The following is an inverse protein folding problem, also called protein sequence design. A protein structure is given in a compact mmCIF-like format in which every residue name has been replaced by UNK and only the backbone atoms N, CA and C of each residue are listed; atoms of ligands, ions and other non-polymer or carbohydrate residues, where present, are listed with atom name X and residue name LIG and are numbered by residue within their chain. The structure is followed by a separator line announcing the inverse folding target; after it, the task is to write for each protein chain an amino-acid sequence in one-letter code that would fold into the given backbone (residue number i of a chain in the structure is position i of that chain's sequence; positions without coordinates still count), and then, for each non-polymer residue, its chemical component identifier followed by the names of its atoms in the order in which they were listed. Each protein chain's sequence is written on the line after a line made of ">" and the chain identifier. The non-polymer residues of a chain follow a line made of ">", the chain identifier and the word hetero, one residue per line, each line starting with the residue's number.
data_IF_062408356427
#
_entry.id   IF_062408356427
#
_cell.length_a   1.000
_cell.length_b   1.000
_cell.length_c   1.000
_cell.angle_alpha   90.00
_cell.angle_beta   90.00
_cell.angle_gamma   90.00
#
_symmetry.space_group_name_H-M   'P 1'
#
loop_
_entity.id
_entity.type
_entity.pdbx_description
1 polymer ?
#
# COMPACT_ATOMS: atom_id res chain seq x y z
N UNK A 1 13.64 18.43 -18.63
CA UNK A 1 12.93 17.03 -19.10
C UNK A 1 13.05 16.97 -17.53
N UNK A 2 12.65 17.58 -16.37
CA UNK A 2 13.44 16.87 -15.29
C UNK A 2 12.71 15.19 -15.06
N UNK A 3 14.02 14.49 -14.17
CA UNK A 3 13.61 13.09 -14.06
C UNK A 3 12.62 12.59 -13.15
N UNK A 4 11.44 11.94 -13.57
CA UNK A 4 10.28 11.55 -12.56
C UNK A 4 10.94 10.91 -11.21
N UNK A 5 10.14 12.00 -10.01
CA UNK A 5 10.60 11.85 -8.69
C UNK A 5 10.48 10.23 -8.43
N UNK A 6 11.19 9.90 -7.13
CA UNK A 6 10.94 8.72 -6.92
C UNK A 6 9.22 8.46 -6.16
N UNK A 7 8.84 7.49 -6.64
CA UNK A 7 7.43 7.60 -5.72
C UNK A 7 7.49 7.03 -4.20
N UNK A 8 6.71 7.35 -3.54
CA UNK A 8 6.39 7.35 -1.96
C UNK A 8 4.74 7.27 -1.76
N UNK A 9 5.17 6.13 -1.16
CA UNK A 9 3.60 5.89 -0.69
C UNK A 9 3.21 6.45 0.74
N UNK A 10 2.41 7.08 1.01
CA UNK A 10 2.37 7.74 2.57
C UNK A 10 1.20 7.29 3.22
N UNK A 11 1.49 6.84 4.71
CA UNK A 11 0.65 6.34 5.98
C UNK A 11 0.78 6.65 6.64
N UNK A 12 -0.14 7.96 7.38
CA UNK A 12 0.23 8.61 7.89
C UNK A 12 -1.00 8.85 8.82
N UNK A 13 -1.06 9.05 10.27
CA UNK A 13 -2.33 9.02 10.98
C UNK A 13 -1.75 10.71 11.39
N UNK A 14 -3.29 11.29 11.46
CA UNK A 14 -3.30 12.56 11.73
C UNK A 14 -3.03 13.86 10.77
N UNK A 15 -2.62 15.03 11.21
CA UNK A 15 -2.35 15.66 9.93
C UNK A 15 -0.69 16.04 9.53
N UNK A 16 -0.52 15.35 8.54
CA UNK A 16 0.34 15.16 7.54
C UNK A 16 0.38 16.53 6.44
N UNK A 17 -0.54 17.56 6.66
CA UNK A 17 -0.15 18.45 5.43
C UNK A 17 1.00 19.51 5.90
N UNK A 18 2.05 19.43 6.45
CA UNK A 18 3.36 20.11 6.74
C UNK A 18 4.01 19.05 5.92
N UNK A 19 3.93 17.72 6.25
CA UNK A 19 4.23 16.54 5.21
C UNK A 19 4.70 16.72 4.03
N UNK A 20 3.20 17.07 3.47
CA UNK A 20 2.62 16.65 2.28
C UNK A 20 3.22 17.88 1.70
N UNK A 21 3.35 19.16 2.06
CA UNK A 21 3.76 20.17 1.37
C UNK A 21 5.43 20.40 1.00
N UNK A 22 5.97 19.92 2.23
CA UNK A 22 7.46 19.88 1.83
C UNK A 22 7.95 18.47 0.83
N UNK A 23 7.37 17.39 0.93
CA UNK A 23 7.41 16.48 -0.23
C UNK A 23 6.93 16.91 -1.47
N UNK A 24 6.32 17.90 -1.74
CA UNK A 24 5.72 18.27 -2.88
C UNK A 24 6.30 19.37 -3.33
N UNK A 25 7.39 19.88 -2.68
CA UNK A 25 8.20 21.22 -3.69
C UNK A 25 8.99 21.03 -4.36
N UNK A 26 9.22 21.94 -5.72
CA UNK A 26 9.75 21.84 -6.49
C UNK A 26 11.40 21.17 -6.27
N UNK A 27 11.40 20.23 -6.88
CA UNK A 27 13.01 20.27 -6.83
C UNK A 27 13.20 19.18 -5.63
N UNK A 28 12.33 18.35 -4.88
CA UNK A 28 12.51 16.90 -3.60
C UNK A 28 12.61 15.92 -4.60
N UNK A 29 12.64 15.98 -5.72
CA UNK A 29 12.63 14.47 -6.47
C UNK A 29 12.05 12.97 -5.67
N UNK A 30 10.93 13.61 -4.79
CA UNK A 30 10.15 13.18 -4.47
C UNK A 30 8.66 13.19 -5.09
N UNK A 31 7.71 12.02 -4.87
CA UNK A 31 6.53 11.78 -5.99
C UNK A 31 5.41 11.77 -4.66
N UNK A 32 4.73 12.01 -4.11
CA UNK A 32 3.72 11.03 -3.43
C UNK A 32 2.93 10.69 -4.72
N UNK A 33 2.76 8.98 -4.68
CA UNK A 33 2.14 8.54 -5.60
C UNK A 33 0.57 8.20 -4.94
N UNK A 34 0.85 7.88 -3.86
CA UNK A 34 -0.46 7.60 -2.84
C UNK A 34 -0.76 8.09 -1.30
N UNK A 35 -1.51 8.51 -0.56
CA UNK A 35 -1.88 8.52 0.46
C UNK A 35 -2.82 7.25 0.66
N UNK A 36 -2.37 5.97 1.56
CA UNK A 36 -2.98 5.26 1.95
C UNK A 36 -4.40 5.37 3.20
N UNK A 37 -5.20 4.71 3.19
CA UNK A 37 -6.41 5.74 4.28
C UNK A 37 -6.09 4.35 5.00
N UNK A 38 -5.69 3.25 4.86
CA UNK A 38 -5.76 2.06 6.02
C UNK A 38 -4.80 1.03 5.96
N UNK A 39 -4.26 0.01 5.81
CA UNK A 39 -3.31 -1.09 5.79
C UNK A 39 -3.66 -1.77 4.86
N UNK A 40 -5.11 -2.30 4.50
CA UNK A 40 -5.40 -3.16 2.83
C UNK A 40 -4.35 -2.50 2.18
N UNK A 41 -5.40 -1.22 2.02
CA UNK A 41 -4.83 -0.63 0.95
C UNK A 41 -2.73 0.05 0.67
N UNK A 42 -2.24 0.04 2.12
CA UNK A 42 -0.92 0.37 1.98
C UNK A 42 -0.27 -0.90 1.41
N UNK A 43 -0.31 -2.40 1.70
CA UNK A 43 0.06 -3.56 1.40
C UNK A 43 -0.42 -3.60 -0.12
N UNK A 44 -1.77 -3.74 -0.04
CA UNK A 44 -1.98 -3.74 -2.31
C UNK A 44 -1.31 -2.33 -2.84
N UNK A 45 -0.89 -1.54 -2.30
CA UNK A 45 -0.11 -0.62 -2.92
C UNK A 45 1.29 -0.99 -3.39
N UNK A 46 1.76 -1.26 -2.04
CA UNK A 46 3.13 -2.04 -1.63
C UNK A 46 3.48 -2.85 -2.99
N UNK A 47 2.54 -4.41 -2.88
CA UNK A 47 2.71 -5.34 -3.23
C UNK A 47 2.49 -5.05 -5.12
N UNK A 48 1.71 -4.05 -5.13
CA UNK A 48 1.48 -3.77 -6.74
C UNK A 48 2.41 -2.90 -7.09
N UNK A 49 3.97 -2.79 -6.53
CA UNK A 49 4.83 -2.27 -6.98
C UNK A 49 4.85 -0.62 -7.39
N UNK A 50 3.72 -0.16 -6.65
CA UNK A 50 3.27 1.16 -7.20
C UNK A 50 4.34 2.39 -6.89
N UNK A 51 5.11 2.24 -5.81
CA UNK A 51 6.24 3.04 -5.62
C UNK A 51 7.41 2.05 -4.76
N UNK A 52 8.66 2.70 -5.13
CA UNK A 52 9.56 2.07 -4.37
C UNK A 52 9.93 2.37 -2.80
N UNK A 53 9.52 3.66 -2.83
CA UNK A 53 9.40 4.17 -1.07
C UNK A 53 8.34 4.52 -0.07
N UNK A 54 8.70 4.14 0.61
CA UNK A 54 7.13 4.69 1.86
C UNK A 54 7.33 5.30 3.17
N UNK A 55 6.30 6.41 3.58
CA UNK A 55 6.65 7.17 4.84
C UNK A 55 5.53 6.79 5.85
N UNK A 56 5.76 5.95 6.91
CA UNK A 56 5.02 5.24 7.46
C UNK A 56 4.92 6.38 8.83
N UNK A 57 3.83 5.88 10.19
CA UNK A 57 3.47 6.15 10.90
C UNK A 57 2.96 5.11 11.79
N UNK A 58 4.10 4.91 13.21
CA UNK A 58 3.36 4.20 14.40
C UNK A 58 1.69 3.90 14.81
N UNK A 59 1.36 5.13 14.79
CA UNK A 59 0.21 5.12 15.09
C UNK A 59 -1.07 4.84 13.82
N UNK A 60 -0.51 4.79 12.72
CA UNK A 60 -1.45 4.24 11.29
C UNK A 60 -1.84 2.70 11.69
N UNK A 61 -3.01 2.16 11.89
CA UNK A 61 -3.46 1.35 11.75
C UNK A 61 -2.84 0.14 11.71
N UNK A 62 -2.65 0.17 13.49
CA UNK A 62 -2.13 -0.94 13.58
C UNK A 62 -0.65 -1.92 13.18
N UNK A 63 0.19 -0.86 12.38
CA UNK A 63 1.76 -1.40 11.68
C UNK A 63 2.18 -1.86 12.88
N UNK A 64 2.63 -3.45 12.25
CA UNK A 64 4.01 -3.93 13.74
C UNK A 64 5.12 -4.42 12.33
N UNK A 65 5.85 -4.78 12.91
CA UNK A 65 7.25 -5.81 12.71
C UNK A 65 6.77 -6.82 11.33
N UNK A 66 5.79 -7.04 11.06
CA UNK A 66 5.19 -8.04 9.91
C UNK A 66 4.62 -7.46 9.19
N UNK A 67 4.18 -6.35 9.48
CA UNK A 67 3.97 -5.56 7.99
C UNK A 67 4.74 -4.62 7.31
N UNK A 68 5.93 -4.28 8.09
CA UNK A 68 7.24 -4.02 7.53
C UNK A 68 8.19 -4.69 6.99
N UNK A 69 8.16 -5.95 7.17
CA UNK A 69 9.04 -6.93 6.93
C UNK A 69 8.17 -7.48 5.22
N UNK A 70 7.10 -7.36 5.46
CA UNK A 70 6.16 -7.86 3.92
C UNK A 70 6.18 -6.55 2.88
N UNK A 71 6.39 -5.50 3.29
CA UNK A 71 6.72 -4.37 2.37
C UNK A 71 7.68 -4.61 2.12
N UNK A 72 9.00 -4.78 2.43
CA UNK A 72 10.64 -5.07 2.23
C UNK A 72 10.73 -6.41 1.29
N UNK A 73 10.07 -7.46 2.03
CA UNK A 73 10.01 -8.18 0.97
C UNK A 73 9.17 -8.08 -0.33
N UNK A 74 8.33 -6.93 -0.49
CA UNK A 74 7.62 -6.34 -1.94
C UNK A 74 8.81 -5.12 -2.60
N UNK A 75 9.65 -5.16 -1.93
CA UNK A 75 10.73 -4.16 -2.63
C UNK A 75 10.37 -2.90 -1.89
N UNK A 76 9.39 -2.50 -1.18
CA UNK A 76 9.54 -1.26 -0.79
C UNK A 76 10.57 -0.96 0.09
N UNK A 77 11.53 0.40 0.30
CA UNK A 77 12.17 0.85 1.51
C UNK A 77 11.55 2.05 2.04
N UNK A 78 11.40 2.59 3.17
CA UNK A 78 10.90 3.86 3.71
C UNK A 78 11.93 4.07 4.95
N UNK A 79 10.88 5.09 5.46
CA UNK A 79 10.78 5.75 7.33
C UNK A 79 9.78 5.35 7.66
N UNK A 80 10.30 5.03 9.20
CA UNK A 80 8.82 5.16 10.22
C UNK A 80 8.99 6.60 11.16
N UNK A 81 7.89 7.19 11.16
CA UNK A 81 7.74 7.82 11.85
C UNK A 81 7.10 7.35 13.27
N UNK A 82 8.06 7.73 14.68
CA UNK A 82 7.39 7.10 15.96
C UNK A 82 7.34 8.36 17.25
N UNK A 83 6.94 7.73 17.48
CA UNK A 83 6.65 8.53 19.02
C UNK A 83 7.75 8.44 19.81
N UNK A 84 7.88 9.19 20.48
CA UNK A 84 9.14 9.20 21.75
C UNK A 84 9.24 8.17 22.48
N UNK A 85 7.87 8.04 23.12
CA UNK A 85 8.30 6.69 23.99
C UNK A 85 7.99 5.15 23.09
N UNK A 86 8.13 4.99 21.65
CA UNK A 86 8.34 3.66 21.00
C UNK A 86 9.71 3.63 20.62
N UNK A 87 10.28 4.96 20.03
CA UNK A 87 11.77 4.79 19.54
C UNK A 87 12.40 3.57 20.17
N UNK A 88 12.78 3.02 21.41
CA UNK A 88 13.26 1.82 21.37
C UNK A 88 13.03 0.59 20.72
N UNK A 89 11.63 0.71 20.52
CA UNK A 89 10.64 -0.24 20.46
C UNK A 89 11.14 -0.64 18.92
N UNK A 90 11.42 0.02 18.35
CA UNK A 90 10.99 0.63 16.84
C UNK A 90 13.06 0.80 16.10
N UNK A 91 13.70 0.71 17.28
CA UNK A 91 14.98 0.80 16.74
C UNK A 91 15.38 -0.31 16.22
N UNK A 92 14.81 -1.59 16.55
CA UNK A 92 15.55 -2.85 15.29
C UNK A 92 14.26 -3.61 14.53
N UNK A 93 13.69 -2.40 13.94
CA UNK A 93 12.82 -2.97 12.67
C UNK A 93 13.39 -3.30 11.48
N UNK A 94 14.52 -2.45 11.35
CA UNK A 94 15.16 -2.68 10.12
C UNK A 94 15.04 -1.42 9.13
N UNK A 95 14.35 -0.30 9.99
CA UNK A 95 13.94 0.82 8.49
C UNK A 95 14.34 2.16 9.19
N UNK A 96 14.77 3.14 9.28
CA UNK A 96 15.19 4.04 9.16
C UNK A 96 14.37 4.97 10.27
N UNK A 97 14.05 5.50 11.51
CA UNK A 97 13.23 6.05 12.27
C UNK A 97 13.67 7.25 12.77
N UNK A 98 12.33 8.07 12.54
CA UNK A 98 12.31 9.67 13.12
C UNK A 98 11.27 9.79 14.07
N UNK A 99 11.37 10.91 14.70
CA UNK A 99 10.27 11.21 15.89
C UNK A 99 9.14 11.87 14.86
N UNK A 100 8.03 11.33 15.41
CA UNK A 100 6.92 12.18 14.48
C UNK A 100 6.68 14.11 14.91
N UNK A 101 7.30 14.27 16.09
CA UNK A 101 7.46 15.66 16.37
C UNK A 101 8.79 16.62 15.27
N UNK A 102 9.78 15.35 14.52
CA UNK A 102 10.84 15.92 13.29
C UNK A 102 10.23 17.18 12.59
N UNK A 103 10.73 18.19 12.19
CA UNK A 103 9.86 18.99 11.32
C UNK A 103 9.84 18.35 10.03
N UNK A 104 8.97 19.09 9.14
CA UNK A 104 8.90 17.84 7.91
C UNK A 104 9.72 18.39 6.66
N UNK A 105 10.55 19.73 6.92
CA UNK A 105 11.65 19.81 5.76
C UNK A 105 12.65 18.49 6.31
N UNK A 106 12.82 18.40 7.93
CA UNK A 106 14.04 17.39 8.02
C UNK A 106 13.72 16.02 7.31
N UNK A 107 12.45 15.96 7.37
CA UNK A 107 11.47 14.29 6.76
C UNK A 107 11.82 14.51 5.82
N UNK A 108 11.82 15.28 4.71
CA UNK A 108 12.09 15.12 3.73
C UNK A 108 13.30 15.02 3.47
N UNK A 109 14.17 15.58 3.93
CA UNK A 109 15.60 15.88 3.47
C UNK A 109 16.49 14.47 3.51
N UNK A 110 15.67 13.44 5.23
CA UNK A 110 15.93 12.24 5.15
C UNK A 110 15.58 11.16 4.27
N UNK A 111 14.22 11.44 3.63
CA UNK A 111 13.78 10.82 2.77
C UNK A 111 14.45 10.96 1.42
N UNK A 112 14.75 11.76 1.25
CA UNK A 112 15.52 12.12 -0.38
C UNK A 112 16.95 11.40 -0.12
N UNK A 113 17.50 11.40 0.80
CA UNK A 113 18.62 11.13 1.49
C UNK A 113 18.58 9.05 1.59
N UNK A 114 17.76 8.50 1.84
CA UNK A 114 17.55 7.33 1.58
C UNK A 114 17.01 6.85 -0.15
N UNK A 115 16.55 7.68 -0.72
CA UNK A 115 16.17 7.30 -1.92
C UNK A 115 17.73 7.74 -3.00
N UNK A 116 18.42 8.41 -2.98
CA UNK A 116 19.58 8.34 -2.94
C UNK A 116 20.86 7.16 -2.76
N UNK A 117 20.52 6.46 -1.82
CA UNK A 117 21.04 5.71 -1.41
C UNK A 117 20.36 4.24 -1.88
N UNK A 118 18.90 4.57 -1.82
CA UNK A 118 18.56 2.98 -2.11
C UNK A 118 18.31 3.07 -4.33
N UNK A 119 18.39 4.33 -4.83
CA UNK A 119 18.46 4.15 -6.37
C UNK A 119 19.56 3.75 -7.20
N UNK A 120 20.44 2.97 -6.22
CA UNK A 120 21.56 2.24 -6.66
C UNK A 120 20.90 0.56 -6.70
N UNK A 121 20.07 0.20 -6.79
CA UNK A 121 19.14 -1.01 -6.49
C UNK A 121 17.93 -0.41 -8.11
N UNK A 122 18.74 -0.34 -9.00
CA UNK A 122 17.95 -0.29 -10.07
C UNK A 122 17.08 -1.37 -11.02
N UNK A 123 16.07 -1.44 -10.24
CA UNK A 123 15.25 -2.57 -10.61
C UNK A 123 13.96 -1.53 -11.59
N UNK A 124 14.43 -0.91 -12.64
CA UNK A 124 13.25 -0.33 -13.33
C UNK A 124 12.51 -1.37 -13.55
N UNK A 125 10.94 -0.80 -13.64
CA UNK A 125 9.76 -2.28 -14.07
C UNK A 125 10.84 -1.97 -15.68
N UNK A 126 10.92 -3.00 -15.65
CA UNK A 126 10.85 -4.08 -17.21
C UNK A 126 9.61 -4.28 -17.72
N UNK A 127 8.40 -3.44 -17.40
CA UNK A 127 7.12 -3.14 -18.28
C UNK A 127 7.55 -3.68 -19.77
N UNK A 128 8.57 -4.76 -20.47
CA UNK A 128 8.57 -5.55 -21.49
C UNK A 128 7.70 -6.99 -21.12
N UNK A 129 6.62 -6.66 -21.15
CA UNK A 129 5.72 -8.01 -21.52
C UNK A 129 5.98 -8.32 -22.71
N UNK A 130 5.92 -9.94 -22.99
CA UNK A 130 6.16 -10.36 -24.30
C UNK A 130 4.99 -10.15 -24.46
N UNK A 131 5.09 -9.48 -26.57
CA UNK A 131 4.02 -8.90 -27.18
C UNK A 131 3.59 -10.16 -27.42
N UNK A 132 2.04 -10.60 -26.76
CA UNK A 132 1.27 -11.49 -26.97
C UNK A 132 0.90 -11.46 -28.58
N UNK A 133 1.55 -12.30 -29.04
CA UNK A 133 1.64 -13.52 -30.74
C UNK A 133 0.56 -13.92 -30.29
N UNK A 134 -0.75 -14.09 -30.96
CA UNK A 134 -1.28 -15.27 -30.78
C UNK A 134 -2.87 -15.33 -30.09
N UNK A 135 -3.79 -14.66 -30.41
CA UNK A 135 -5.45 -15.17 -30.76
C UNK A 135 -5.54 -16.28 -30.76
N UNK A 136 -5.46 -17.38 -29.60
CA UNK A 136 -5.91 -18.77 -30.19
C UNK A 136 -6.97 -19.32 -28.90
N UNK A 137 -7.74 -18.48 -28.00
CA UNK A 137 -8.69 -18.45 -26.69
C UNK A 137 -10.00 -18.16 -27.20
N UNK A 138 -10.27 -18.47 -28.52
CA UNK A 138 -11.46 -17.61 -28.86
C UNK A 138 -12.12 -18.90 -29.11
N UNK A 139 -11.95 -20.15 -29.69
CA UNK A 139 -12.27 -21.37 -30.19
C UNK A 139 -12.65 -22.48 -29.26
N UNK A 140 -13.31 -22.60 -27.86
CA UNK A 140 -14.04 -23.57 -27.22
C UNK A 140 -14.88 -22.74 -26.29
N UNK A 141 -15.94 -22.34 -26.67
CA UNK A 141 -17.24 -22.45 -25.99
C UNK A 141 -18.04 -22.52 -26.79
N UNK A 142 -18.50 -24.13 -26.90
CA UNK A 142 -19.91 -24.42 -27.48
C UNK A 142 -20.51 -24.68 -26.30
N UNK A 143 -21.70 -24.12 -26.34
CA UNK A 143 -23.00 -23.98 -24.90
C UNK A 143 -23.78 -25.69 -25.40
N UNK A 144 -23.73 -26.61 -23.92
CA UNK A 144 -24.31 -27.28 -23.79
C UNK A 144 -25.40 -27.02 -23.24
N UNK A 145 -26.44 -26.63 -23.56
CA UNK A 145 -28.24 -27.37 -22.97
C UNK A 145 -28.11 -27.59 -22.26
N UNK A 146 -28.90 -27.61 -20.97
CA UNK A 146 -29.90 -28.39 -20.38
C UNK A 146 -30.30 -27.73 -19.10
N UNK A 147 -31.30 -27.35 -19.26
CA UNK A 147 -32.55 -27.40 -18.97
C UNK A 147 -33.30 -27.24 -17.11
N UNK A 148 -34.12 -26.68 -16.98
CA UNK A 148 -35.13 -26.10 -15.93
C UNK A 148 -35.44 -27.19 -14.84
N UNK A 149 -35.09 -26.94 -13.91
CA UNK A 149 -35.92 -27.90 -12.63
C UNK A 149 -36.68 -27.05 -12.16
N UNK A 150 -38.05 -26.84 -12.15
CA UNK A 150 -39.05 -26.66 -11.85
C UNK A 150 -39.19 -27.30 -10.66
N UNK A 151 -39.48 -27.09 -9.76
CA UNK A 151 -41.45 -27.84 -8.85
C UNK A 151 -40.95 -27.27 -7.29
N UNK A 152 -42.38 -26.54 -6.96
CA UNK A 152 -42.47 -25.98 -5.78
C UNK A 152 -42.57 -26.54 -4.43
N UNK A 153 -42.50 -26.62 -3.32
CA UNK A 153 -42.94 -26.95 -2.11
C UNK A 153 -43.51 -25.74 -1.27
N UNK A 154 -44.83 -25.69 -1.28
CA UNK A 154 -45.68 -25.03 -0.62
C UNK A 154 -45.85 -26.25 0.63
N UNK A 155 -45.97 -25.14 1.82
CA UNK A 155 -46.87 -25.85 3.27
C UNK A 155 -46.55 -25.34 4.21
N UNK A 156 -46.74 -24.35 4.73
CA UNK A 156 -48.09 -24.08 5.62
C UNK A 156 -47.81 -24.93 7.32
N UNK A 157 -47.53 -24.72 7.46
CA UNK A 157 -47.99 -24.17 9.05
C UNK A 157 -48.10 -23.50 10.15
N UNK A 158 -49.32 -23.04 10.29
CA UNK A 158 -50.06 -22.48 11.55
C UNK A 158 -50.05 -22.53 13.01
N UNK A 159 -49.74 -21.70 13.52
CA UNK A 159 -50.35 -22.33 15.28
C UNK A 159 -48.96 -21.82 16.05
N UNK A 160 -49.53 -20.05 16.72
CA UNK A 160 -50.43 -20.10 18.03
C UNK A 160 -50.23 -20.49 19.43
N UNK A 161 -49.83 -20.01 20.08
CA UNK A 161 -50.31 -19.74 21.65
C UNK A 161 -49.47 -19.15 22.30
N UNK A 162 -50.03 -18.16 22.82
CA UNK A 162 -50.83 -17.61 23.98
C UNK A 162 -50.24 -17.93 25.68
N UNK A 163 -50.23 -16.97 26.11
CA UNK A 163 -49.81 -17.23 27.58
C UNK A 163 -49.07 -17.43 28.80
N UNK A 164 -48.63 -16.78 29.68
CA UNK A 164 -48.97 -16.55 30.22
C UNK A 164 -47.86 -15.01 30.86
#
# INVERSE_FOLDING_TARGET
>A
MSAPGAGVLLALSGDDAGILRALSQAGSGLCVVRRCADLPELLSAGMAGLAGFALLDTGFDEIDRTVLDRLARAGLSGMLLVEAHEEERWRSAGWPILRRDTEPGRICAVLQDLVRRGGVSGVAPTGSGPAADGADWLSAATPASTEPNTEPHTESNTAAQETA
#
